data_IF_345758867906
#
_entry.id   IF_345758867906
#
_cell.length_a   1.000
_cell.length_b   1.000
_cell.length_c   1.000
_cell.angle_alpha   90.00
_cell.angle_beta   90.00
_cell.angle_gamma   90.00
#
_symmetry.space_group_name_H-M   'P 1'
#
loop_
_entity.id
_entity.type
_entity.pdbx_description
1 polymer ?
#
# COMPACT_ATOMS: atom_id res chain seq x y z
N UNK A 1 -5.42 5.48 -12.60
CA UNK A 1 -4.64 4.34 -11.44
C UNK A 1 -3.39 3.70 -11.60
N UNK A 2 -2.69 3.62 -10.81
CA UNK A 2 -0.88 3.28 -10.74
C UNK A 2 -1.16 2.01 -11.02
N UNK A 3 0.17 1.60 -11.63
CA UNK A 3 -0.10 -0.13 -11.56
C UNK A 3 0.32 -0.46 -10.26
N UNK A 4 0.98 -0.24 -9.41
CA UNK A 4 1.27 -1.04 -7.97
C UNK A 4 -0.22 -0.59 -7.40
N UNK A 5 -0.77 0.48 -7.36
CA UNK A 5 -2.08 0.78 -6.58
C UNK A 5 -3.06 -1.14 -6.93
N UNK A 6 -3.02 -1.18 -8.20
CA UNK A 6 -3.77 -2.26 -8.98
C UNK A 6 -3.25 -3.47 -8.67
N UNK A 7 -1.92 -3.74 -8.28
CA UNK A 7 -1.15 -4.88 -7.69
C UNK A 7 -1.94 -4.98 -6.20
N UNK A 8 -1.85 -3.93 -5.00
CA UNK A 8 -2.01 -4.62 -4.14
C UNK A 8 -3.64 -4.15 -3.73
N UNK A 9 -4.81 -3.48 -4.80
CA UNK A 9 -6.12 -4.29 -4.74
C UNK A 9 -6.35 -5.54 -5.09
N UNK A 10 -5.38 -6.20 -6.30
CA UNK A 10 -5.65 -7.74 -6.02
C UNK A 10 -5.51 -8.14 -5.54
N UNK A 11 -4.39 -7.93 -4.74
CA UNK A 11 -3.97 -8.93 -3.59
C UNK A 11 -4.68 -9.06 -2.48
N UNK A 12 -5.57 -7.61 -2.10
CA UNK A 12 -6.23 -7.68 -1.16
C UNK A 12 -7.79 -8.41 -1.41
N UNK A 13 -8.22 -8.48 -2.63
CA UNK A 13 -9.10 -8.90 -2.95
C UNK A 13 -9.06 -10.67 -2.96
N UNK A 14 -8.06 -11.32 -3.50
CA UNK A 14 -8.22 -12.68 -3.75
C UNK A 14 -7.44 -13.18 -2.51
N UNK A 15 -6.15 -12.63 -1.84
CA UNK A 15 -5.66 -13.17 -1.00
C UNK A 15 -6.31 -12.67 0.39
N UNK A 16 -6.14 -11.79 0.72
CA UNK A 16 -7.02 -10.78 1.72
C UNK A 16 -8.47 -11.15 2.03
N UNK A 17 -9.12 -11.28 1.03
CA UNK A 17 -10.86 -11.62 0.84
C UNK A 17 -11.32 -10.38 1.03
N UNK A 18 -10.64 -9.34 0.63
CA UNK A 18 -11.81 -8.00 1.04
C UNK A 18 -12.48 -7.61 -0.36
N UNK A 19 -13.18 -6.75 0.21
CA UNK A 19 -14.29 -5.45 -0.96
C UNK A 19 -13.16 -4.29 -1.04
N UNK A 20 -13.28 -3.90 -1.70
CA UNK A 20 -12.46 -2.75 -2.48
C UNK A 20 -13.12 -1.67 -3.10
N UNK A 21 -12.32 -0.56 -2.57
CA UNK A 21 -12.19 1.31 -3.53
C UNK A 21 -11.24 1.21 -3.73
N UNK A 22 -10.71 2.23 -5.31
CA UNK A 22 -9.67 2.19 -5.10
C UNK A 22 -9.93 4.39 -5.21
N UNK A 23 -8.80 4.77 -5.75
CA UNK A 23 -8.40 6.36 -6.07
C UNK A 23 -9.97 7.40 -5.29
N UNK A 24 -10.15 7.21 -3.81
CA UNK A 24 -11.03 7.65 -3.40
C UNK A 24 -10.44 9.15 -3.05
N UNK A 25 -11.70 9.79 -3.84
CA UNK A 25 -11.43 11.18 -3.90
C UNK A 25 -11.88 11.87 -2.53
N UNK A 26 -11.35 12.59 -2.02
CA UNK A 26 -11.81 13.69 -0.56
C UNK A 26 -11.93 14.90 -1.10
N UNK A 27 -12.37 15.78 -0.34
CA UNK A 27 -12.55 17.29 -0.34
C UNK A 27 -11.24 17.76 -0.23
N UNK A 28 -11.07 18.79 -0.67
CA UNK A 28 -9.38 19.78 -0.41
C UNK A 28 -8.21 18.91 -1.72
N UNK A 29 -8.69 18.17 -2.71
CA UNK A 29 -7.50 17.68 -3.50
C UNK A 29 -7.14 16.52 -2.86
N UNK A 30 -7.41 15.72 -1.84
CA UNK A 30 -6.76 14.86 -1.13
C UNK A 30 -7.41 13.62 -1.24
N UNK A 31 -6.49 12.28 -1.76
CA UNK A 31 -6.73 11.17 -2.73
C UNK A 31 -6.70 10.03 -1.54
N UNK A 32 -7.51 8.90 -1.10
CA UNK A 32 -7.09 7.59 -0.30
C UNK A 32 -6.76 6.88 -1.69
N UNK A 33 -5.80 5.95 -1.79
CA UNK A 33 -5.06 5.34 -2.60
C UNK A 33 -6.10 4.13 -2.92
N UNK A 34 -6.26 3.26 -1.89
CA UNK A 34 -7.19 2.19 -1.39
C UNK A 34 -7.83 1.77 -0.04
N UNK A 35 -9.16 2.02 0.16
CA UNK A 35 -9.93 1.17 0.74
C UNK A 35 -10.25 -0.02 1.15
N UNK A 36 -9.89 -1.10 2.12
CA UNK A 36 -10.26 -2.15 1.80
C UNK A 36 -10.96 -3.07 3.16
N UNK A 37 -12.00 -4.08 3.11
CA UNK A 37 -12.58 -4.06 3.76
C UNK A 37 -13.21 -5.88 3.92
N UNK A 38 -12.82 -6.82 4.77
CA UNK A 38 -12.66 -8.16 4.73
C UNK A 38 -14.56 -8.47 5.59
N UNK A 39 -15.07 -8.75 4.67
CA UNK A 39 -16.52 -9.56 5.60
C UNK A 39 -16.45 -10.29 6.48
N UNK A 40 -14.98 -11.36 6.18
CA UNK A 40 -15.68 -12.52 7.39
C UNK A 40 -15.02 -11.92 8.52
N UNK A 41 -13.76 -11.40 8.72
CA UNK A 41 -13.30 -10.52 9.84
C UNK A 41 -13.69 -9.07 10.28
N UNK A 42 -14.36 -8.93 9.65
CA UNK A 42 -14.40 -7.31 9.85
C UNK A 42 -13.86 -6.22 9.80
N UNK A 43 -12.43 -6.89 9.38
CA UNK A 43 -11.31 -5.67 8.99
C UNK A 43 -11.15 -5.16 7.95
N UNK A 44 -10.71 -3.62 8.49
CA UNK A 44 -10.78 -2.40 7.47
C UNK A 44 -9.40 -2.15 7.41
N UNK A 45 -9.09 -1.48 6.19
CA UNK A 45 -7.47 -1.23 6.04
C UNK A 45 -8.26 0.18 5.13
N UNK A 46 -7.11 1.13 5.51
CA UNK A 46 -6.65 2.23 4.56
C UNK A 46 -5.33 1.93 4.36
N UNK A 47 -5.31 2.31 2.91
CA UNK A 47 -3.54 1.63 2.45
C UNK A 47 -3.60 2.62 1.33
N UNK A 48 -2.06 3.12 1.52
CA UNK A 48 -1.62 4.27 1.06
C UNK A 48 -0.14 3.35 -0.13
N UNK A 49 -0.10 3.64 -1.28
CA UNK A 49 1.00 3.04 -1.60
C UNK A 49 2.02 3.87 -1.99
N UNK A 50 3.08 3.88 -1.98
CA UNK A 50 4.54 4.55 -2.65
C UNK A 50 6.40 3.25 -2.92
N UNK A 51 5.53 2.86 -3.88
CA UNK A 51 6.31 2.38 -5.02
C UNK A 51 7.00 2.64 -6.02
N UNK A 52 7.95 2.99 -6.07
CA UNK A 52 8.77 4.03 -6.77
C UNK A 52 10.54 2.95 -7.49
N UNK A 53 9.31 2.87 -8.64
CA UNK A 53 10.20 1.67 -9.72
C UNK A 53 11.74 2.56 -10.33
N UNK A 54 12.84 2.59 -9.77
CA UNK A 54 14.08 3.03 -10.90
C UNK A 54 15.16 3.98 -10.20
N UNK A 55 14.92 4.40 -9.10
CA UNK A 55 15.69 5.20 -7.93
C UNK A 55 15.59 4.68 -6.58
N UNK A 56 15.34 2.92 -6.39
CA UNK A 56 15.50 2.63 -4.97
C UNK A 56 15.38 3.17 -4.01
N UNK A 57 14.11 3.84 -4.04
CA UNK A 57 13.48 4.57 -2.96
C UNK A 57 13.39 3.32 -2.07
N UNK A 58 13.44 3.71 -0.88
CA UNK A 58 14.02 2.64 0.38
C UNK A 58 12.84 3.71 1.51
N UNK A 59 12.11 3.21 2.64
CA UNK A 59 11.73 3.77 3.23
C UNK A 59 12.77 4.22 4.57
N UNK A 60 12.52 5.64 5.18
CA UNK A 60 13.51 5.95 6.41
C UNK A 60 12.25 6.25 7.84
N UNK A 61 12.47 6.39 8.55
CA UNK A 61 11.53 7.36 9.59
C UNK A 61 11.53 8.96 8.99
N UNK A 62 12.73 9.15 8.94
CA UNK A 62 12.72 11.30 8.80
C UNK A 62 13.43 11.12 7.70
N UNK A 63 12.79 12.54 6.63
CA UNK A 63 13.22 13.03 5.87
C UNK A 63 14.72 13.39 5.91
N UNK A 64 15.29 13.25 4.59
CA UNK A 64 16.83 13.66 4.21
C UNK A 64 17.03 15.16 3.58
N UNK A 65 17.77 15.84 3.95
CA UNK A 65 18.04 16.86 3.25
C UNK A 65 18.72 16.60 1.89
N UNK A 66 18.53 17.49 0.75
CA UNK A 66 19.60 17.09 -0.53
C UNK A 66 20.44 17.89 0.15
N UNK A 67 21.88 17.62 -0.37
CA UNK A 67 22.93 18.64 -1.06
C UNK A 67 22.30 19.92 -1.62
N UNK A 68 21.49 20.63 -2.19
CA UNK A 68 20.87 21.85 -2.06
C UNK A 68 20.12 22.24 -0.83
N UNK A 69 19.99 21.69 0.24
CA UNK A 69 19.16 21.71 1.11
C UNK A 69 17.86 21.82 1.56
N UNK A 70 16.93 21.25 -0.46
CA UNK A 70 15.76 20.88 0.05
C UNK A 70 15.89 19.42 0.35
N UNK A 71 14.49 19.13 1.49
CA UNK A 71 13.90 17.89 2.36
C UNK A 71 13.50 17.34 0.83
N UNK A 72 13.74 16.07 0.89
CA UNK A 72 12.93 15.31 0.16
C UNK A 72 11.86 14.47 1.52
N UNK A 73 10.72 14.84 0.71
CA UNK A 73 9.63 14.75 1.91
C UNK A 73 9.13 13.09 1.17
N UNK A 74 10.00 12.19 1.89
CA UNK A 74 9.98 10.94 2.10
C UNK A 74 10.08 9.76 2.67
N UNK A 75 10.20 10.66 4.27
CA UNK A 75 10.13 10.06 5.98
C UNK A 75 9.00 9.52 6.09
N UNK A 76 8.35 8.15 7.05
CA UNK A 76 7.70 8.15 7.34
C UNK A 76 6.36 9.17 8.62
N UNK A 77 7.41 9.99 8.74
CA UNK A 77 6.97 10.90 9.37
C UNK A 77 6.05 11.45 8.43
N UNK A 78 6.60 12.47 7.62
CA UNK A 78 6.37 12.95 6.25
C UNK A 78 4.88 12.46 5.42
N UNK A 79 5.28 11.37 5.81
CA UNK A 79 4.15 10.64 5.41
C UNK A 79 2.78 10.28 5.70
N UNK A 80 3.10 9.98 7.26
CA UNK A 80 2.03 10.13 8.05
C UNK A 80 1.31 11.18 8.04
N UNK A 81 1.82 12.75 8.01
CA UNK A 81 1.14 14.13 8.30
C UNK A 81 0.42 14.12 6.58
N UNK A 82 0.94 13.79 5.44
CA UNK A 82 0.22 14.35 4.30
C UNK A 82 -0.91 12.94 4.12
N UNK A 83 -0.54 11.79 4.59
CA UNK A 83 -1.47 10.58 4.07
C UNK A 83 -2.81 10.17 4.95
N UNK A 84 -1.61 9.83 6.45
CA UNK A 84 -2.80 9.15 7.42
C UNK A 84 -3.23 10.41 8.11
N UNK A 85 -2.91 11.45 8.74
CA UNK A 85 -2.93 12.54 9.74
C UNK A 85 -4.17 13.37 9.16
N UNK A 86 -4.26 13.91 8.15
CA UNK A 86 -4.90 14.86 7.59
C UNK A 86 -6.49 14.59 8.20
N UNK A 87 -7.33 15.38 9.02
CA UNK A 87 -8.96 15.80 9.33
C UNK A 87 -9.56 14.96 8.59
N UNK A 88 -9.07 15.68 6.57
CA UNK A 88 -10.45 15.18 5.99
C UNK A 88 -9.86 13.92 5.65
N UNK A 89 -8.63 13.01 5.58
CA UNK A 89 -8.86 11.72 5.78
C UNK A 89 -9.17 10.83 6.06
N UNK A 90 -8.72 11.05 7.95
CA UNK A 90 -9.65 10.52 9.05
C UNK A 90 -11.13 10.43 8.87
N UNK A 91 -11.78 11.44 8.51
CA UNK A 91 -13.34 12.00 8.62
C UNK A 91 -13.67 10.82 7.42
N UNK A 92 -12.92 10.99 6.33
CA UNK A 92 -13.45 10.12 4.65
C UNK A 92 -13.39 8.70 5.28
N UNK A 93 -12.54 8.12 6.22
CA UNK A 93 -12.22 6.85 6.04
C UNK A 93 -13.47 6.29 7.10
N UNK A 94 -13.94 6.97 8.67
CA UNK A 94 -14.79 7.23 8.92
C UNK A 94 -16.18 6.87 8.51
N UNK A 95 -16.62 8.18 7.94
CA UNK A 95 -17.65 8.37 7.06
C UNK A 95 -17.74 6.89 6.02
N UNK A 96 -16.66 6.59 5.46
CA UNK A 96 -16.88 5.04 4.14
C UNK A 96 -17.24 3.78 5.19
N UNK A 97 -16.39 3.83 6.46
CA UNK A 97 -16.04 2.84 7.47
C UNK A 97 -17.39 2.67 8.06
N UNK A 98 -17.76 3.68 8.46
CA UNK A 98 -18.70 3.69 9.49
C UNK A 98 -18.84 3.73 11.09
N UNK A 99 -17.26 3.45 11.08
CA UNK A 99 -16.77 3.49 12.52
C UNK A 99 -14.84 4.43 12.59
N UNK A 100 -14.36 4.29 13.30
CA UNK A 100 -12.88 4.97 13.77
C UNK A 100 -11.63 3.27 13.92
N UNK A 101 -12.34 2.33 14.04
CA UNK A 101 -11.17 1.24 13.60
C UNK A 101 -11.09 0.71 12.34
N UNK A 102 -9.48 0.74 12.16
CA UNK A 102 -9.36 0.38 10.66
C UNK A 102 -7.76 0.41 10.67
N UNK A 103 -7.30 -0.70 10.24
CA UNK A 103 -5.81 -0.51 9.88
C UNK A 103 -5.28 0.47 9.07
N UNK A 104 -4.12 1.01 9.63
CA UNK A 104 -3.33 2.20 8.62
C UNK A 104 -2.19 1.17 7.80
N UNK A 105 -1.97 0.72 6.74
CA UNK A 105 -1.19 0.35 5.97
C UNK A 105 -0.04 0.83 5.32
N UNK A 106 1.08 1.33 4.86
CA UNK A 106 1.85 1.89 3.35
C UNK A 106 2.80 0.67 3.19
N UNK A 107 2.25 0.65 1.78
CA UNK A 107 2.56 -0.29 0.91
C UNK A 107 4.14 0.85 0.43
N UNK A 108 5.26 0.07 0.50
CA UNK A 108 6.71 0.20 -0.17
C UNK A 108 7.37 -0.62 -0.78
N UNK A 109 8.24 0.13 -1.74
CA UNK A 109 9.64 -1.14 -2.29
C UNK A 109 9.98 -1.69 -1.18
N UNK A 110 10.89 -0.95 -0.51
CA UNK A 110 11.54 -1.47 0.71
C UNK A 110 11.72 -0.48 1.55
N UNK A 111 12.43 -0.96 2.79
CA UNK A 111 12.79 -0.25 4.16
C UNK A 111 14.30 0.50 3.95
N UNK A 112 14.72 1.35 4.22
CA UNK A 112 16.03 1.46 4.45
C UNK A 112 16.91 0.46 5.72
N UNK A 113 16.34 0.43 6.81
CA UNK A 113 16.56 -1.08 8.04
C UNK A 113 15.25 -1.17 8.66
N UNK A 114 15.23 -2.55 8.92
CA UNK A 114 14.51 -3.49 9.54
C UNK A 114 13.59 -3.01 10.49
N UNK A 115 14.21 -1.90 11.54
CA UNK A 115 13.43 -1.27 12.61
C UNK A 115 12.38 0.10 12.16
N UNK A 116 12.58 0.26 11.13
CA UNK A 116 11.79 1.72 10.61
C UNK A 116 9.86 0.84 10.46
N UNK A 117 10.24 -0.18 10.21
CA UNK A 117 8.74 -1.14 9.89
C UNK A 117 8.19 -0.80 11.44
N UNK A 118 8.68 -1.41 12.27
CA UNK A 118 8.52 -1.43 14.12
C UNK A 118 8.58 -0.22 14.35
N UNK A 119 9.31 1.00 14.07
CA UNK A 119 8.92 2.33 14.91
C UNK A 119 7.88 2.82 13.86
N UNK A 120 7.33 2.71 12.86
CA UNK A 120 6.62 3.13 12.25
C UNK A 120 4.83 2.73 12.95
N UNK A 121 4.78 1.21 13.13
CA UNK A 121 3.81 0.91 14.28
C UNK A 121 3.99 1.11 15.41
N UNK A 122 4.73 1.39 16.01
CA UNK A 122 4.76 1.76 17.40
C UNK A 122 4.66 3.68 17.64
N UNK A 123 4.83 4.39 16.46
CA UNK A 123 5.07 5.68 16.89
C UNK A 123 3.59 6.28 16.31
N UNK A 124 3.27 5.59 14.94
CA UNK A 124 2.33 6.05 14.08
C UNK A 124 1.18 5.40 14.05
N UNK A 125 1.22 3.85 14.24
CA UNK A 125 0.34 2.66 14.20
C UNK A 125 -0.10 2.48 13.01
N UNK A 126 0.74 2.63 11.57
CA UNK A 126 1.16 2.51 10.66
C UNK A 126 1.61 1.24 10.56
N UNK A 127 1.31 -0.49 9.75
CA UNK A 127 1.60 -1.36 9.51
C UNK A 127 2.40 -1.02 8.18
N UNK A 128 3.92 -1.09 8.03
CA UNK A 128 4.30 -1.21 6.74
C UNK A 128 4.82 -2.64 6.10
N UNK A 129 4.07 -2.75 4.71
CA UNK A 129 4.31 -3.90 3.70
C UNK A 129 5.41 -3.55 2.62
N UNK A 130 5.94 -4.78 2.29
CA UNK A 130 6.68 -4.79 1.36
C UNK A 130 6.05 -5.28 -0.41
N UNK A 131 6.19 -4.65 -1.43
CA UNK A 131 5.47 -4.85 -2.58
C UNK A 131 5.80 -6.14 -3.11
N UNK A 132 6.86 -6.48 -2.58
CA UNK A 132 7.69 -8.04 -3.50
C UNK A 132 7.06 -9.15 -2.20
N UNK A 133 6.65 -8.76 -0.84
CA UNK A 133 6.17 -9.68 -0.40
C UNK A 133 4.54 -10.12 -1.06
N UNK A 134 3.93 -8.55 -0.88
CA UNK A 134 2.68 -8.96 -1.64
C UNK A 134 2.66 -9.76 -3.41
N UNK A 135 3.59 -9.50 -4.18
CA UNK A 135 3.39 -9.84 -5.31
C UNK A 135 3.72 -11.40 -4.82
N UNK A 136 4.42 -11.70 -4.30
CA UNK A 136 4.94 -13.46 -3.60
C UNK A 136 3.73 -14.06 -3.74
N UNK A 137 2.87 -13.49 -2.53
CA UNK A 137 1.73 -14.25 -1.98
C UNK A 137 0.67 -13.96 -3.06
N UNK A 138 0.91 -12.85 -4.01
CA UNK A 138 -0.63 -13.01 -5.13
C UNK A 138 -0.10 -14.22 -5.80
N UNK A 139 1.03 -13.95 -6.57
CA UNK A 139 1.90 -15.66 -7.24
C UNK A 139 1.27 -16.59 -6.92
N UNK A 140 1.80 -16.74 -5.75
CA UNK A 140 1.34 -18.14 -5.02
C UNK A 140 -0.20 -18.57 -5.16
N UNK A 141 -1.16 -17.48 -4.99
CA UNK A 141 -2.77 -17.91 -5.14
C UNK A 141 -3.15 -17.17 -6.72
N UNK A 142 -2.30 -16.79 -7.30
CA UNK A 142 -3.00 -16.69 -8.45
C UNK A 142 -2.74 -18.28 -9.47
N UNK A 143 -1.87 -19.17 -8.81
CA UNK A 143 -1.56 -20.40 -9.81
C UNK A 143 -1.99 -20.58 -11.27
N UNK A 144 -2.57 -21.75 -11.57
CA UNK A 144 -2.87 -21.82 -12.98
C UNK A 144 -4.00 -21.58 -13.13
N UNK A 145 -5.17 -20.53 -12.41
CA UNK A 145 -6.54 -20.00 -13.33
C UNK A 145 -6.57 -19.49 -14.29
N UNK A 146 -7.39 -19.51 -15.50
CA UNK A 146 -7.26 -18.31 -15.93
C UNK A 146 -7.81 -16.82 -15.41
N UNK A 147 -7.21 -16.27 -15.45
CA UNK A 147 -8.41 -14.78 -15.65
C UNK A 147 -8.20 -13.92 -17.20
N UNK A 148 -9.29 -12.96 -16.75
CA UNK A 148 -9.34 -12.16 -17.42
C UNK A 148 -8.33 -10.90 -17.47
N UNK A 149 -8.63 -10.45 -15.78
CA UNK A 149 -7.46 -9.25 -15.82
C UNK A 149 -5.99 -9.16 -16.17
N UNK A 150 -5.81 -8.15 -16.65
CA UNK A 150 -4.28 -8.26 -17.18
C UNK A 150 -3.58 -7.96 -16.39
N UNK A 151 -3.57 -7.52 -14.95
CA UNK A 151 -2.64 -7.38 -14.17
C UNK A 151 -2.21 -8.77 -13.19
N UNK A 152 -3.37 -10.06 -13.19
CA UNK A 152 -3.23 -10.64 -12.90
C UNK A 152 -2.62 -12.10 -13.96
N UNK A 153 -2.75 -12.14 -15.27
CA UNK A 153 -2.13 -12.35 -16.65
C UNK A 153 -0.80 -11.98 -16.40
N UNK A 154 -0.16 -10.99 -16.27
CA UNK A 154 0.74 -10.26 -16.21
C UNK A 154 1.85 -11.13 -15.48
N UNK A 155 1.00 -10.77 -13.93
CA UNK A 155 2.00 -11.80 -13.15
C UNK A 155 1.84 -12.95 -13.36
N UNK A 156 1.01 -14.27 -13.52
CA UNK A 156 1.02 -15.47 -14.22
C UNK A 156 2.33 -15.55 -15.26
N UNK A 157 2.07 -14.63 -16.35
CA UNK A 157 4.03 -14.71 -17.09
C UNK A 157 5.10 -14.39 -16.75
N UNK A 158 4.80 -13.70 -15.60
CA UNK A 158 6.01 -13.51 -15.14
C UNK A 158 6.50 -14.83 -14.02
N UNK A 159 5.82 -15.33 -13.15
CA UNK A 159 5.57 -16.58 -12.60
C UNK A 159 6.72 -18.04 -13.44
N UNK A 160 5.65 -17.77 -14.77
CA UNK A 160 5.72 -19.09 -15.42
C UNK A 160 7.28 -18.82 -16.09
N UNK A 161 7.62 -17.68 -16.77
CA UNK A 161 8.81 -17.47 -16.90
C UNK A 161 10.12 -17.72 -16.42
N UNK A 162 9.39 -17.15 -14.72
CA UNK A 162 10.92 -17.68 -14.13
C UNK A 162 10.77 -18.85 -13.19
N UNK A 163 10.15 -19.69 -13.69
CA UNK A 163 10.04 -21.10 -13.60
C UNK A 163 10.49 -21.84 -15.17
N UNK A 164 11.00 -21.16 -16.14
CA UNK A 164 11.68 -21.85 -17.38
C UNK A 164 12.86 -21.91 -16.91
N UNK A 165 13.26 -23.70 -16.96
CA UNK A 165 14.94 -24.09 -17.16
C UNK A 165 15.63 -23.08 -18.15
#
# INVERSE_FOLDING_TARGET
>A
MEPEVHIVERYMQLVKRCFTMTNVMLGGGKEIDLLAFNPKNGKRFHIEVRVCIGRGFRLRMIDTQTKKGQKHRRGMDTLNEIKFSPQIVINGCREIFGCDEYKRVLVVWDVQEPTVIEQAKTLYGIEVWRISEIITELISEVGTKAYRDDVLRTVQLISLNAKAP
#
